data_IF_893880097175
#
_entry.id   IF_893880097175
#
_cell.length_a   1.000
_cell.length_b   1.000
_cell.length_c   1.000
_cell.angle_alpha   90.00
_cell.angle_beta   90.00
_cell.angle_gamma   90.00
#
_symmetry.space_group_name_H-M   'P 1'
#
loop_
_entity.id
_entity.type
_entity.pdbx_description
1 polymer ?
#
# COMPACT_ATOMS: atom_id res chain seq x y z
N UNK A 1 -13.89 -52.39 -45.64
CA UNK A 1 -13.90 -52.22 -44.35
C UNK A 1 -12.26 -51.97 -44.08
N UNK A 2 -11.37 -50.50 -44.28
CA UNK A 2 -11.15 -49.41 -43.83
C UNK A 2 -11.18 -50.12 -41.93
N UNK A 3 -9.41 -49.36 -41.68
CA UNK A 3 -9.50 -48.87 -40.37
C UNK A 3 -7.79 -48.29 -40.81
N UNK A 4 -7.75 -47.23 -40.41
CA UNK A 4 -6.85 -46.44 -40.79
C UNK A 4 -6.58 -45.91 -39.35
N UNK A 5 -5.36 -46.36 -39.37
CA UNK A 5 -4.42 -45.49 -37.86
C UNK A 5 -4.62 -44.20 -37.46
N UNK A 6 -5.34 -43.89 -36.75
CA UNK A 6 -4.89 -42.19 -36.69
C UNK A 6 -4.38 -42.15 -35.06
N UNK A 7 -2.98 -41.58 -34.97
CA UNK A 7 -1.96 -41.67 -34.23
C UNK A 7 -2.39 -40.06 -33.91
N UNK A 8 -2.76 -40.05 -32.23
CA UNK A 8 -3.16 -38.69 -31.50
C UNK A 8 -2.03 -38.39 -31.00
N UNK A 9 -1.23 -36.94 -32.02
CA UNK A 9 -0.40 -36.06 -31.23
C UNK A 9 -0.94 -35.34 -29.69
N UNK A 10 -0.23 -35.67 -28.65
CA UNK A 10 -0.94 -34.98 -27.46
C UNK A 10 0.52 -33.84 -27.36
N UNK A 11 0.24 -32.65 -28.29
CA UNK A 11 0.78 -31.13 -27.51
C UNK A 11 0.39 -30.57 -26.18
N UNK A 12 1.73 -30.76 -25.61
CA UNK A 12 1.91 -30.68 -24.21
C UNK A 12 1.63 -28.82 -24.21
N UNK A 13 0.84 -27.92 -24.24
CA UNK A 13 0.84 -26.41 -23.99
C UNK A 13 1.99 -26.58 -22.63
N UNK A 14 3.07 -26.21 -22.70
CA UNK A 14 3.97 -25.58 -21.60
C UNK A 14 3.59 -24.03 -21.03
N UNK A 15 2.31 -23.78 -20.59
CA UNK A 15 1.92 -22.81 -19.89
C UNK A 15 3.29 -22.12 -19.25
N UNK A 16 4.07 -21.29 -19.63
CA UNK A 16 4.82 -20.36 -19.15
C UNK A 16 4.78 -19.37 -18.45
N UNK A 17 4.60 -19.66 -17.18
CA UNK A 17 3.95 -18.66 -16.00
C UNK A 17 5.10 -17.71 -16.17
N UNK A 18 4.68 -16.22 -17.15
CA UNK A 18 5.77 -15.17 -17.10
C UNK A 18 5.81 -14.84 -15.71
N UNK A 19 6.50 -14.76 -15.19
CA UNK A 19 6.70 -13.51 -13.88
C UNK A 19 7.47 -12.27 -14.58
N UNK A 20 6.55 -11.40 -14.29
CA UNK A 20 6.28 -10.15 -14.96
C UNK A 20 7.34 -9.44 -14.07
N UNK A 21 8.39 -9.09 -14.76
CA UNK A 21 9.69 -8.44 -13.64
C UNK A 21 8.96 -7.02 -13.43
N UNK A 22 8.48 -7.36 -11.84
CA UNK A 22 8.49 -6.08 -11.07
C UNK A 22 8.53 -4.90 -11.18
N UNK A 23 7.99 -3.71 -11.56
CA UNK A 23 8.71 -2.80 -11.41
C UNK A 23 9.38 -2.30 -9.99
N UNK A 24 10.67 -2.39 -9.81
CA UNK A 24 10.86 -2.53 -8.60
C UNK A 24 11.11 -1.09 -7.82
N UNK A 25 10.15 -0.98 -7.44
CA UNK A 25 9.55 -0.01 -6.27
C UNK A 25 9.92 -0.02 -5.09
N UNK A 26 10.98 1.35 -4.86
CA UNK A 26 11.51 0.74 -3.77
C UNK A 26 10.96 1.90 -2.11
N UNK A 27 10.71 0.83 -1.28
CA UNK A 27 9.57 1.26 0.06
C UNK A 27 10.76 1.69 0.86
N UNK A 28 10.21 2.77 1.75
CA UNK A 28 11.17 3.42 2.99
C UNK A 28 10.61 3.73 4.40
N UNK A 29 11.10 3.41 4.79
CA UNK A 29 10.27 4.02 6.54
C UNK A 29 8.86 3.74 6.60
N UNK A 30 8.65 2.21 6.39
CA UNK A 30 7.41 1.64 5.99
C UNK A 30 6.61 1.73 7.39
N UNK A 31 5.41 1.90 8.45
CA UNK A 31 5.10 1.77 9.50
C UNK A 31 3.72 1.66 9.62
N UNK A 32 2.61 0.90 10.46
CA UNK A 32 1.33 1.29 10.60
C UNK A 32 0.96 2.30 11.87
N UNK A 33 0.10 3.14 11.84
CA UNK A 33 -0.25 3.57 13.26
C UNK A 33 -0.86 3.26 14.46
N UNK A 34 -0.54 2.30 15.34
CA UNK A 34 -0.68 1.87 16.92
C UNK A 34 -2.14 2.45 16.96
N UNK A 35 -3.32 1.15 17.04
CA UNK A 35 -4.45 1.10 17.45
C UNK A 35 -5.31 0.76 18.93
N UNK A 36 -6.15 1.43 19.44
CA UNK A 36 -6.54 0.78 20.65
C UNK A 36 -8.02 0.42 20.77
N UNK A 37 -8.07 -0.06 22.06
CA UNK A 37 -9.58 -1.13 21.64
C UNK A 37 -10.53 -0.10 20.79
N UNK A 38 -11.62 -1.28 20.22
CA UNK A 38 -12.70 -0.10 19.98
C UNK A 38 -12.61 0.28 18.69
N UNK A 39 -11.08 0.75 18.21
CA UNK A 39 -10.96 1.55 17.04
C UNK A 39 -10.90 0.87 15.59
N UNK A 40 -11.48 1.15 14.37
CA UNK A 40 -12.11 0.48 13.53
C UNK A 40 -11.24 0.10 12.32
N UNK A 41 -10.25 1.51 12.59
CA UNK A 41 -9.00 2.03 11.28
C UNK A 41 -7.88 2.78 11.44
N UNK A 42 -7.24 2.65 10.19
CA UNK A 42 -5.89 3.11 10.86
C UNK A 42 -5.23 3.42 9.56
N UNK A 43 -3.90 4.64 9.82
CA UNK A 43 -3.17 4.70 8.86
C UNK A 43 -1.94 3.97 8.95
N UNK A 44 -1.28 3.52 7.86
CA UNK A 44 -0.26 3.12 7.13
C UNK A 44 0.85 4.55 6.12
N UNK A 45 1.96 4.27 6.69
CA UNK A 45 2.85 5.30 6.31
C UNK A 45 4.04 5.13 5.68
N UNK A 46 4.77 5.35 4.71
CA UNK A 46 5.49 5.16 4.03
C UNK A 46 6.27 6.18 2.80
N UNK A 47 7.96 6.00 2.56
CA UNK A 47 7.99 6.24 1.13
C UNK A 47 8.46 5.59 -0.46
N UNK A 48 7.63 5.95 -1.11
CA UNK A 48 7.77 5.14 -2.24
C UNK A 48 8.32 5.81 -3.33
N UNK A 49 9.50 4.97 -4.03
CA UNK A 49 10.07 5.36 -5.63
C UNK A 49 10.26 4.59 -6.31
N UNK A 50 9.68 4.77 -7.53
CA UNK A 50 9.59 3.89 -8.88
C UNK A 50 10.50 4.33 -9.92
N UNK A 51 11.85 3.74 -9.84
CA UNK A 51 12.63 4.08 -11.17
C UNK A 51 12.29 4.40 -12.09
N UNK A 52 11.10 3.88 -12.67
CA UNK A 52 10.58 3.52 -14.04
C UNK A 52 9.15 4.45 -14.17
N UNK A 53 8.66 4.92 -13.14
CA UNK A 53 7.40 5.10 -12.65
C UNK A 53 6.61 4.22 -12.56
N UNK A 54 5.48 4.65 -11.72
CA UNK A 54 4.03 3.51 -11.60
C UNK A 54 3.19 4.31 -11.14
N UNK A 55 2.35 3.92 -10.72
CA UNK A 55 0.98 3.71 -10.40
C UNK A 55 0.59 2.82 -8.82
N UNK A 56 0.54 3.48 -7.92
CA UNK A 56 0.17 2.32 -6.93
C UNK A 56 -1.89 2.60 -6.67
N UNK A 57 -2.33 1.21 -7.01
CA UNK A 57 -3.84 0.78 -7.72
C UNK A 57 -4.51 0.06 -6.38
N UNK A 58 -3.69 -0.33 -5.70
CA UNK A 58 -4.34 -1.28 -4.44
C UNK A 58 -3.72 -1.43 -3.68
N UNK A 59 -3.74 -1.84 -2.45
CA UNK A 59 -3.46 -1.89 -1.17
C UNK A 59 -4.57 -3.34 -0.17
N UNK A 60 -4.07 -4.14 0.22
CA UNK A 60 -4.67 -5.43 1.17
C UNK A 60 -3.89 -5.53 2.43
N UNK A 61 -4.19 -5.88 3.23
CA UNK A 61 -3.58 -6.49 4.66
C UNK A 61 -4.76 -7.45 5.14
N UNK A 62 -4.50 -8.88 5.68
CA UNK A 62 -5.21 -9.36 6.42
C UNK A 62 -5.78 -9.30 7.82
N UNK A 63 -5.01 -8.15 8.25
CA UNK A 63 -5.47 -7.83 9.24
C UNK A 63 -6.82 -6.54 9.19
N UNK A 64 -7.01 -6.25 7.82
CA UNK A 64 -8.13 -5.01 8.19
C UNK A 64 -9.23 -5.77 7.07
N UNK A 65 -10.49 -5.41 7.08
CA UNK A 65 -11.68 -6.14 6.22
C UNK A 65 -11.54 -5.10 5.12
N UNK A 66 -11.01 -3.93 4.81
CA UNK A 66 -10.83 -2.89 3.45
C UNK A 66 -9.32 -2.42 3.76
N UNK A 67 -8.65 -1.94 2.25
CA UNK A 67 -7.56 -1.68 2.79
C UNK A 67 -7.64 -0.57 1.24
N UNK A 68 -7.42 0.92 1.67
CA UNK A 68 -7.73 2.08 0.22
C UNK A 68 -6.60 3.25 0.21
N UNK A 69 -6.18 3.37 -0.58
CA UNK A 69 -5.04 4.88 -0.44
C UNK A 69 -5.90 5.73 -0.17
N UNK A 70 -5.73 7.02 0.60
CA UNK A 70 -6.44 8.33 0.98
C UNK A 70 -5.76 9.16 0.66
N UNK A 71 -6.22 10.34 0.45
CA UNK A 71 -5.39 11.78 0.57
C UNK A 71 -5.94 12.68 1.66
N UNK A 72 -5.30 13.42 2.17
CA UNK A 72 -5.85 14.62 2.52
C UNK A 72 -5.82 15.90 1.51
N UNK A 73 -7.20 16.29 1.79
CA UNK A 73 -6.92 17.44 0.74
C UNK A 73 -7.99 18.58 1.47
N UNK A 74 -7.49 19.80 1.16
CA UNK A 74 -8.19 21.53 1.95
C UNK A 74 -9.35 21.48 0.63
N UNK A 75 -10.39 21.66 1.48
CA UNK A 75 -11.63 21.70 0.40
C UNK A 75 -12.31 22.77 1.17
N UNK A 76 -12.38 23.87 0.66
CA UNK A 76 -12.83 25.28 1.43
C UNK A 76 -11.09 25.12 2.92
N UNK A 77 -12.55 25.55 3.95
CA UNK A 77 -11.49 25.97 4.87
C UNK A 77 -11.25 24.14 5.84
N UNK A 78 -11.97 23.26 5.56
CA UNK A 78 -12.06 21.89 5.64
C UNK A 78 -10.95 21.15 5.26
N UNK A 79 -10.23 20.49 5.97
CA UNK A 79 -9.33 19.38 5.81
C UNK A 79 -10.35 18.03 5.46
N UNK A 80 -10.14 17.32 4.52
CA UNK A 80 -11.37 16.12 4.16
C UNK A 80 -10.22 15.11 3.69
N UNK A 81 -10.34 14.22 4.00
CA UNK A 81 -9.98 12.75 3.86
C UNK A 81 -10.97 12.22 2.91
N UNK A 82 -10.35 11.43 1.86
CA UNK A 82 -10.83 11.06 0.65
C UNK A 82 -9.96 10.17 0.03
N UNK A 83 -10.69 8.75 -0.49
CA UNK A 83 -9.90 7.46 -1.14
C UNK A 83 -9.85 7.75 -2.80
N UNK A 84 -8.59 7.02 -2.93
CA UNK A 84 -7.86 7.57 -4.29
C UNK A 84 -7.99 6.61 -4.76
N UNK A 85 -8.30 6.26 -6.12
CA UNK A 85 -8.57 4.90 -6.53
C UNK A 85 -6.98 4.69 -7.50
N UNK A 86 -5.94 5.71 -7.52
CA UNK A 86 -4.88 5.39 -7.86
C UNK A 86 -3.84 6.68 -7.25
N UNK A 87 -2.80 6.05 -6.71
CA UNK A 87 -1.74 7.45 -6.53
C UNK A 87 -0.40 6.87 -7.51
N UNK A 88 -0.16 8.20 -8.50
CA UNK A 88 0.97 7.99 -9.09
C UNK A 88 2.31 8.22 -8.66
N UNK A 89 3.10 7.49 -9.07
CA UNK A 89 4.74 7.42 -8.52
C UNK A 89 5.62 7.98 -9.94
N UNK A 90 5.61 9.35 -9.89
CA UNK A 90 6.40 9.75 -10.89
C UNK A 90 8.02 8.96 -11.41
N UNK A 91 8.27 8.54 -12.38
CA UNK A 91 9.79 8.03 -12.45
C UNK A 91 10.75 8.77 -11.65
N UNK A 92 11.54 7.93 -10.74
CA UNK A 92 12.94 8.69 -9.91
C UNK A 92 12.26 9.38 -8.97
N UNK A 93 11.11 9.80 -8.55
CA UNK A 93 10.60 10.60 -7.23
C UNK A 93 9.67 10.21 -6.46
N UNK A 94 10.42 10.40 -5.46
CA UNK A 94 9.34 9.92 -3.81
C UNK A 94 8.61 10.59 -3.82
N UNK A 95 7.13 10.19 -3.38
CA UNK A 95 6.18 9.97 -3.38
C UNK A 95 6.09 9.38 -1.62
N UNK A 96 5.69 10.37 -0.71
CA UNK A 96 5.44 10.72 0.42
C UNK A 96 4.25 10.11 1.07
N UNK A 97 4.06 8.69 1.43
CA UNK A 97 2.68 8.53 2.33
C UNK A 97 2.82 8.66 4.29
N UNK A 98 2.35 9.97 4.55
CA UNK A 98 2.35 10.51 5.83
C UNK A 98 1.33 10.82 6.52
N UNK A 99 1.23 11.06 7.76
CA UNK A 99 0.46 11.54 8.19
C UNK A 99 0.07 13.03 7.81
N UNK A 100 -1.01 13.77 7.73
CA UNK A 100 -1.15 14.68 6.85
C UNK A 100 -1.51 15.42 5.07
N UNK A 101 -1.22 13.84 5.05
CA UNK A 101 -0.75 13.56 3.30
C UNK A 101 -1.89 12.33 2.95
N UNK A 102 -0.97 12.08 1.91
CA UNK A 102 -1.60 10.32 1.31
C UNK A 102 -1.22 9.37 2.41
N UNK A 103 -1.57 8.30 2.33
CA UNK A 103 -1.82 7.31 3.41
C UNK A 103 -2.63 6.15 3.00
N UNK A 104 -2.14 5.20 3.67
CA UNK A 104 -2.42 3.11 3.34
C UNK A 104 -3.44 3.47 4.18
N UNK A 105 -5.33 3.35 4.33
CA UNK A 105 -5.98 3.42 5.20
C UNK A 105 -6.05 1.94 5.36
N UNK A 106 -6.16 1.12 6.48
CA UNK A 106 -6.69 -0.16 7.08
C UNK A 106 -7.99 -0.02 7.79
N UNK A 107 -9.07 -0.66 7.33
CA UNK A 107 -10.78 -0.06 7.64
C UNK A 107 -11.02 -1.47 7.76
N UNK A 108 -12.03 -1.56 9.33
CA UNK A 108 -12.65 -2.55 9.63
C UNK A 108 -11.27 -3.75 9.85
N UNK A 109 -10.78 -3.38 10.95
CA UNK A 109 -9.73 -3.87 11.49
C UNK A 109 -9.95 -4.79 12.53
N UNK A 110 -9.58 -5.88 12.05
CA UNK A 110 -10.07 -7.32 13.31
C UNK A 110 -9.52 -7.27 14.63
N UNK A 111 -9.05 -6.88 14.61
CA UNK A 111 -7.86 -6.61 16.23
C UNK A 111 -7.09 -5.43 16.03
N UNK A 112 -7.36 -5.18 17.55
CA UNK A 112 -6.30 -3.47 17.55
C UNK A 112 -4.73 -3.94 17.16
N UNK A 113 -4.18 -3.28 16.45
CA UNK A 113 -2.87 -3.19 16.42
C UNK A 113 -1.83 -2.50 17.53
N UNK A 114 -1.44 -3.50 18.35
CA UNK A 114 -0.40 -3.02 19.52
C UNK A 114 1.04 -2.40 18.85
N UNK A 115 1.14 -1.72 19.35
CA UNK A 115 2.84 -1.30 19.45
C UNK A 115 3.73 -2.19 19.84
N UNK A 116 4.65 -2.13 18.88
CA UNK A 116 5.64 -3.08 18.61
C UNK A 116 5.17 -4.60 17.71
N UNK A 117 4.26 -4.80 17.62
CA UNK A 117 4.02 -5.66 16.49
C UNK A 117 4.28 -4.90 15.30
N UNK A 118 4.02 -5.83 14.00
CA UNK A 118 4.28 -6.11 12.62
C UNK A 118 3.03 -6.37 11.86
N UNK A 119 2.85 -5.75 11.03
CA UNK A 119 1.44 -5.90 10.23
C UNK A 119 1.57 -6.15 8.77
N UNK A 120 1.35 -7.10 8.02
CA UNK A 120 1.53 -7.75 6.98
C UNK A 120 0.56 -6.53 5.86
N UNK A 121 1.19 -5.43 4.59
CA UNK A 121 0.43 -5.40 3.88
C UNK A 121 0.90 -5.22 2.65
N UNK A 122 0.23 -6.28 1.55
CA UNK A 122 0.36 -6.34 0.10
C UNK A 122 0.28 -4.92 -0.64
N UNK A 123 1.33 -4.04 -1.29
CA UNK A 123 1.03 -3.05 -2.31
C UNK A 123 0.72 -3.81 -3.78
N UNK A 124 -0.16 -3.28 -4.70
CA UNK A 124 -0.13 -3.42 -5.71
C UNK A 124 -0.08 -2.10 -6.54
N UNK A 125 1.05 -2.79 -7.47
CA UNK A 125 1.53 -1.12 -8.52
C UNK A 125 1.26 -1.89 -10.29
N UNK A 126 0.91 -0.79 -10.79
CA UNK A 126 1.05 -1.11 -12.48
C UNK A 126 1.95 -0.11 -12.78
N UNK A 127 2.61 -0.44 -14.20
CA UNK A 127 3.52 -0.05 -15.18
C UNK A 127 2.98 0.61 -15.72
N UNK A 128 3.88 1.31 -16.74
CA UNK A 128 3.30 2.24 -17.60
C UNK A 128 2.44 1.49 -19.14
N UNK A 129 3.30 0.29 -18.81
CA UNK A 129 2.31 -0.68 -19.85
C UNK A 129 0.64 -1.37 -19.72
N UNK A 130 0.65 -1.21 -18.16
CA UNK A 130 -0.90 -1.57 -17.23
C UNK A 130 -0.52 -2.83 -16.97
N UNK A 131 0.90 -3.45 -16.56
CA UNK A 131 0.83 -4.92 -15.81
C UNK A 131 1.02 -4.60 -14.64
N UNK A 132 0.31 -5.30 -13.56
CA UNK A 132 0.25 -5.68 -12.30
C UNK A 132 1.70 -5.75 -11.73
N UNK A 133 2.15 -5.36 -10.61
CA UNK A 133 2.74 -6.59 -9.68
C UNK A 133 2.77 -6.03 -8.05
N UNK A 134 2.89 -7.20 -7.44
CA UNK A 134 2.39 -6.92 -5.89
C UNK A 134 3.89 -6.74 -5.70
N UNK A 135 3.38 -6.11 -3.93
CA UNK A 135 4.93 -6.32 -3.06
C UNK A 135 4.55 -6.11 -1.46
N UNK A 136 4.63 -7.45 -1.00
CA UNK A 136 4.50 -7.56 0.36
C UNK A 136 5.50 -6.75 1.41
N UNK A 137 5.13 -6.04 1.96
CA UNK A 137 5.80 -5.15 3.14
C UNK A 137 5.12 -5.36 4.19
N UNK A 138 5.97 -5.73 5.64
CA UNK A 138 6.17 -5.90 6.95
C UNK A 138 5.69 -4.93 7.30
N UNK A 139 4.99 -3.87 8.06
CA UNK A 139 5.09 -2.69 8.80
C UNK A 139 5.09 -3.00 10.20
N UNK A 140 6.17 -2.52 10.70
CA UNK A 140 6.00 -1.94 12.39
C UNK A 140 5.24 -1.03 12.69
N UNK A 141 4.31 -1.64 13.75
CA UNK A 141 3.26 -0.44 14.71
C UNK A 141 4.09 0.26 15.60
N UNK A 142 3.73 1.35 15.20
CA UNK A 142 4.35 2.66 16.25
C UNK A 142 3.31 3.88 16.79
N UNK A 143 3.56 4.74 17.18
CA UNK A 143 2.96 5.92 17.72
C UNK A 143 2.71 6.90 16.64
N UNK A 144 4.16 7.03 16.80
CA UNK A 144 5.02 8.48 16.00
C UNK A 144 5.49 7.05 15.02
N UNK A 145 6.09 8.27 13.74
CA UNK A 145 7.14 7.60 12.70
C UNK A 145 8.29 7.12 13.50
N UNK A 146 8.80 6.45 13.24
CA UNK A 146 10.56 5.07 14.07
C UNK A 146 11.12 6.38 12.91
N UNK A 147 12.62 6.27 13.86
CA UNK A 147 13.42 7.39 13.15
C UNK A 147 13.41 9.12 13.12
N UNK A 148 11.97 9.41 13.59
CA UNK A 148 12.08 10.93 13.42
C UNK A 148 12.65 11.34 14.69
N UNK A 149 13.37 12.29 14.48
CA UNK A 149 13.50 13.03 15.61
C UNK A 149 12.51 13.93 16.14
N UNK A 150 12.73 14.48 17.21
CA UNK A 150 11.82 15.54 18.10
C UNK A 150 11.46 16.52 17.15
N UNK A 151 10.33 16.75 16.34
CA UNK A 151 9.33 17.62 16.27
C UNK A 151 8.78 18.16 17.28
N UNK A 152 9.32 19.08 17.78
CA UNK A 152 9.62 19.71 19.57
C UNK A 152 7.54 20.44 19.66
N UNK A 153 7.54 19.85 20.82
CA UNK A 153 6.45 20.38 21.68
C UNK A 153 6.47 21.58 21.57
N UNK A 154 5.62 22.26 21.03
CA UNK A 154 4.74 23.92 20.92
C UNK A 154 3.46 23.82 21.47
N UNK A 155 3.38 23.51 23.01
CA UNK A 155 2.09 23.69 23.10
C UNK A 155 1.81 25.32 23.36
N UNK A 156 0.51 25.71 22.38
CA UNK A 156 0.35 26.86 22.18
C UNK A 156 -1.12 26.28 23.10
N UNK A 157 -1.06 27.48 24.18
CA UNK A 157 -2.28 27.18 24.85
C UNK A 157 -3.20 28.02 24.53
N UNK A 158 -4.44 27.65 24.16
CA UNK A 158 -6.04 28.66 23.80
C UNK A 158 -6.48 28.45 25.62
N UNK A 159 -5.83 29.86 26.04
CA UNK A 159 -7.52 30.17 27.18
C UNK A 159 -8.83 30.73 26.14
N UNK A 160 -9.78 30.24 26.92
CA UNK A 160 -11.24 31.27 27.12
C UNK A 160 -11.56 30.89 28.13
#
# INVERSE_FOLDING_TARGET
MLLIRTSLAVACLMASAAFAQTASVKVEGAWARATVQGQKGTGAFMKLTAPEGAKLVGASSPAAGVTEVHEMKMEGDVMKMRAVPVLDLPAGKTVELRPGGYHVMLLDLKAPLAKGTSVPVTLVFQDAKGAESRLNVSLPVATTPPGGATAGSMMDGHKH
#
